data_IF_517506501191
#
_entry.id   IF_517506501191
#
_cell.length_a   1.000
_cell.length_b   1.000
_cell.length_c   1.000
_cell.angle_alpha   90.00
_cell.angle_beta   90.00
_cell.angle_gamma   90.00
#
_symmetry.space_group_name_H-M   'P 1'
#
loop_
_entity.id
_entity.type
_entity.pdbx_description
1 polymer ?
#
# COMPACT_ATOMS: atom_id res chain seq x y z
N UNK A 1 -22.72 -12.77 -15.55
CA UNK A 1 -22.29 -11.80 -15.81
C UNK A 1 -20.95 -12.13 -15.49
N UNK A 2 -19.94 -12.13 -16.35
CA UNK A 2 -17.75 -12.10 -16.03
C UNK A 2 -18.00 -11.01 -14.48
N UNK A 3 -17.16 -11.49 -13.84
CA UNK A 3 -17.16 -10.31 -12.69
C UNK A 3 -15.07 -10.90 -12.20
N UNK A 4 -14.30 -10.17 -11.31
CA UNK A 4 -13.79 -10.21 -11.34
C UNK A 4 -13.43 -10.28 -9.39
N UNK A 5 -12.68 -11.29 -9.16
CA UNK A 5 -12.67 -11.72 -7.68
C UNK A 5 -10.89 -11.85 -7.51
N UNK A 6 -10.55 -11.31 -6.40
CA UNK A 6 -9.10 -11.21 -5.67
C UNK A 6 -8.93 -12.46 -4.61
N UNK A 7 -7.61 -12.96 -4.99
CA UNK A 7 -7.49 -13.92 -3.86
C UNK A 7 -6.28 -14.01 -3.46
N UNK A 8 -6.34 -13.88 -2.18
CA UNK A 8 -4.93 -13.83 -1.26
C UNK A 8 -4.28 -15.43 -1.23
N UNK A 9 -3.46 -15.32 -1.39
CA UNK A 9 -2.77 -17.10 -1.22
C UNK A 9 -1.63 -16.84 0.13
N UNK A 10 -1.96 -18.52 0.65
CA UNK A 10 -0.92 -18.33 1.79
C UNK A 10 0.43 -17.41 2.10
N UNK A 11 0.86 -17.05 1.25
CA UNK A 11 2.18 -15.61 0.88
C UNK A 11 1.76 -14.57 0.89
N UNK A 12 0.63 -14.05 -0.05
CA UNK A 12 0.27 -12.89 0.55
C UNK A 12 -0.61 -12.30 1.76
N UNK A 13 -0.97 -13.55 2.55
CA UNK A 13 -1.62 -13.31 3.97
C UNK A 13 -0.62 -13.38 5.17
N UNK A 14 0.65 -13.44 4.81
CA UNK A 14 1.45 -13.81 5.55
C UNK A 14 1.92 -12.03 5.42
N UNK A 15 1.71 -10.70 4.55
CA UNK A 15 2.14 -9.40 4.69
C UNK A 15 1.84 -8.63 5.17
N UNK A 16 2.55 -9.09 6.71
CA UNK A 16 2.24 -8.45 7.79
C UNK A 16 3.06 -6.85 7.59
N UNK A 17 2.84 -5.18 8.08
CA UNK A 17 1.72 -5.60 8.98
C UNK A 17 0.60 -5.32 8.55
N UNK A 18 0.31 -5.51 6.95
CA UNK A 18 -0.71 -4.86 6.58
C UNK A 18 -2.02 -5.98 6.24
N UNK A 19 -1.31 -6.92 6.32
CA UNK A 19 -2.35 -8.12 6.10
C UNK A 19 -3.61 -8.46 7.25
N UNK A 20 -3.05 -7.59 8.32
CA UNK A 20 -4.39 -8.34 9.74
C UNK A 20 -5.10 -7.29 9.29
N UNK A 21 -5.31 -6.39 8.54
CA UNK A 21 -5.93 -4.98 8.89
C UNK A 21 -6.92 -5.32 6.67
N UNK A 22 -6.14 -5.66 5.99
CA UNK A 22 -6.59 -5.65 4.55
C UNK A 22 -6.45 -6.98 3.43
N UNK A 23 -6.75 -6.70 2.87
CA UNK A 23 -6.62 -7.78 1.68
C UNK A 23 -5.14 -7.48 0.43
N UNK A 24 -4.88 -8.16 0.12
CA UNK A 24 -3.30 -7.76 -0.62
C UNK A 24 -4.10 -7.26 -1.60
N UNK A 25 -4.80 -7.30 -2.40
CA UNK A 25 -5.76 -6.46 -3.40
C UNK A 25 -5.89 -4.70 -3.19
N UNK A 26 -6.23 -4.49 -2.01
CA UNK A 26 -6.23 -2.95 -1.21
C UNK A 26 -4.69 -2.52 -1.06
N UNK A 27 -3.49 -3.14 -1.37
CA UNK A 27 -2.05 -2.81 -1.48
C UNK A 27 -2.21 -1.83 -2.36
N UNK A 28 -0.80 -0.77 -2.30
CA UNK A 28 -0.19 0.23 -3.23
C UNK A 28 0.97 -0.45 -4.03
N UNK A 29 0.94 -0.51 -5.02
CA UNK A 29 2.02 -0.91 -5.86
C UNK A 29 2.42 0.15 -7.10
N UNK A 30 3.17 0.91 -6.74
CA UNK A 30 3.07 2.29 -7.44
C UNK A 30 2.32 3.04 -7.50
N UNK A 31 2.05 4.02 -8.83
CA UNK A 31 0.83 5.03 -8.66
C UNK A 31 -0.62 4.58 -8.10
N UNK A 32 -0.65 3.41 -8.39
CA UNK A 32 -2.05 2.52 -7.94
C UNK A 32 -2.45 1.31 -7.16
N UNK A 33 -3.68 0.71 -6.36
CA UNK A 33 -3.95 -0.09 -6.01
C UNK A 33 -3.97 -1.25 -6.80
N UNK A 34 -3.43 -2.43 -6.20
CA UNK A 34 -3.87 -3.67 -7.28
C UNK A 34 -4.63 -4.24 -7.95
N UNK A 35 -5.92 -3.93 -7.10
CA UNK A 35 -7.17 -3.68 -7.76
C UNK A 35 -7.63 -3.20 -8.80
N UNK A 36 -6.87 -1.94 -8.67
CA UNK A 36 -7.40 -0.96 -9.87
C UNK A 36 -6.98 -0.73 -11.13
N UNK A 37 -5.50 -1.97 -10.85
CA UNK A 37 -4.85 -2.39 -12.09
C UNK A 37 -5.11 -3.25 -13.07
N UNK A 38 -5.80 -4.40 -11.89
CA UNK A 38 -6.32 -5.83 -13.22
C UNK A 38 -7.88 -5.33 -13.42
N UNK A 39 -8.93 -4.22 -12.76
CA UNK A 39 -10.46 -3.93 -12.96
C UNK A 39 -9.83 -2.96 -14.34
N UNK A 40 -8.88 -1.90 -14.51
CA UNK A 40 -8.32 -1.42 -15.80
C UNK A 40 -8.05 -2.40 -16.83
N UNK A 41 -7.29 -3.32 -16.95
CA UNK A 41 -6.78 -4.13 -17.57
C UNK A 41 -8.09 -5.05 -18.38
N UNK A 42 -8.71 -5.54 -17.44
CA UNK A 42 -9.94 -6.44 -17.97
C UNK A 42 -11.32 -5.63 -17.93
N UNK A 43 -11.16 -4.13 -17.68
CA UNK A 43 -12.75 -3.99 -18.06
C UNK A 43 -13.70 -4.22 -16.73
N UNK A 44 -13.12 -5.32 -16.01
CA UNK A 44 -14.60 -5.52 -15.04
C UNK A 44 -14.62 -4.95 -13.93
N UNK A 45 -15.30 -4.73 -13.38
CA UNK A 45 -15.65 -4.44 -11.47
C UNK A 45 -14.99 -5.62 -10.92
N UNK A 46 -14.62 -5.34 -9.48
CA UNK A 46 -14.64 -6.54 -8.42
C UNK A 46 -16.00 -6.47 -7.79
N UNK A 47 -16.04 -7.96 -8.07
CA UNK A 47 -17.13 -8.49 -7.11
C UNK A 47 -17.03 -9.37 -5.54
N UNK A 48 -15.76 -8.91 -5.49
CA UNK A 48 -14.97 -9.76 -3.67
C UNK A 48 -14.04 -10.33 -4.33
N UNK A 49 -13.37 -10.31 -2.92
CA UNK A 49 -12.08 -11.12 -2.13
C UNK A 49 -12.27 -11.70 -1.31
N UNK A 50 -11.09 -13.15 -1.65
CA UNK A 50 -10.74 -13.98 -0.77
C UNK A 50 -9.62 -13.73 -0.14
N UNK A 51 -9.69 -14.46 1.58
CA UNK A 51 -8.63 -13.66 2.16
C UNK A 51 -8.79 -14.35 3.12
N UNK A 52 -7.82 -14.35 4.56
CA UNK A 52 -7.78 -14.56 5.73
C UNK A 52 -9.17 -14.17 6.44
N UNK A 53 -9.65 -15.16 7.52
CA UNK A 53 -11.24 -14.93 7.83
C UNK A 53 -11.62 -13.57 8.71
N UNK A 54 -10.43 -13.17 9.24
CA UNK A 54 -10.55 -12.29 10.37
C UNK A 54 -10.72 -11.18 9.47
N UNK A 55 -10.57 -10.70 8.13
CA UNK A 55 -11.19 -10.02 7.13
C UNK A 55 -12.58 -9.84 6.74
N UNK A 56 -13.26 -10.45 7.06
CA UNK A 56 -14.50 -10.78 6.27
C UNK A 56 -16.01 -9.63 6.40
N UNK A 57 -15.21 -8.59 7.31
CA UNK A 57 -15.87 -7.59 7.42
C UNK A 57 -15.28 -6.34 6.95
N UNK A 58 -14.23 -6.61 6.27
CA UNK A 58 -13.37 -5.91 5.72
C UNK A 58 -14.13 -4.59 4.84
N UNK A 59 -13.92 -3.09 5.19
CA UNK A 59 -14.93 -1.95 4.29
C UNK A 59 -14.11 -0.85 4.16
N UNK A 60 -13.95 -0.43 3.21
CA UNK A 60 -12.98 0.31 2.87
C UNK A 60 -13.03 1.38 1.27
N UNK A 61 -14.23 2.70 1.14
CA UNK A 61 -14.46 3.14 0.13
C UNK A 61 -14.97 2.66 -1.12
N UNK A 62 -14.47 1.75 -1.76
CA UNK A 62 -14.91 1.53 -2.90
C UNK A 62 -14.27 -0.03 -3.21
N UNK A 63 -13.74 -0.79 -2.19
CA UNK A 63 -13.47 -1.91 -1.89
C UNK A 63 -14.47 -2.93 -1.90
N UNK A 64 -13.95 -4.39 -3.05
CA UNK A 64 -14.98 -5.18 -3.23
C UNK A 64 -15.58 -5.77 -1.40
N UNK A 65 -16.11 -6.43 -1.30
CA UNK A 65 -16.34 -7.33 0.16
C UNK A 65 -15.97 -8.78 -0.16
N UNK A 66 -15.92 -8.79 1.10
CA UNK A 66 -15.18 -10.29 0.72
C UNK A 66 -16.24 -11.32 0.89
N UNK A 67 -15.54 -12.26 0.48
CA UNK A 67 -16.87 -13.71 0.27
C UNK A 67 -16.98 -14.21 1.26
N UNK A 68 -18.77 -14.66 1.71
CA UNK A 68 -18.51 -15.60 3.12
C UNK A 68 -18.47 -17.20 2.26
N UNK A 69 -17.89 -17.62 3.26
CA UNK A 69 -16.79 -18.94 3.23
C UNK A 69 -17.56 -20.58 2.39
N UNK A 70 -19.38 -20.06 2.38
CA UNK A 70 -20.06 -20.86 1.88
C UNK A 70 -20.63 -20.30 0.01
N UNK A 71 -19.95 -19.65 -0.20
CA UNK A 71 -20.20 -19.24 -1.28
C UNK A 71 -19.45 -19.71 -1.83
N UNK A 72 -19.99 -20.32 -3.83
CA UNK A 72 -19.53 -19.63 -4.88
C UNK A 72 -19.07 -19.16 -5.79
N UNK A 73 -17.62 -19.18 -6.34
CA UNK A 73 -17.39 -17.98 -7.85
C UNK A 73 -18.41 -18.32 -8.72
N UNK A 74 -18.94 -17.72 -9.25
CA UNK A 74 -19.68 -18.04 -10.53
C UNK A 74 -18.95 -18.63 -11.96
N UNK A 75 -19.46 -19.34 -12.84
CA UNK A 75 -18.41 -19.75 -14.15
C UNK A 75 -18.62 -18.49 -14.95
N UNK A 76 -17.49 -18.26 -15.50
CA UNK A 76 -17.02 -16.73 -16.31
C UNK A 76 -16.02 -16.18 -15.95
N UNK A 77 -16.08 -16.30 -14.12
CA UNK A 77 -15.44 -15.16 -13.71
C UNK A 77 -13.91 -15.69 -13.79
N UNK A 78 -13.34 -13.93 -13.36
CA UNK A 78 -11.80 -14.18 -13.05
C UNK A 78 -11.20 -14.53 -11.45
N UNK A 79 -10.84 -15.20 -11.52
CA UNK A 79 -10.30 -15.40 -10.45
C UNK A 79 -8.19 -14.52 -10.28
N UNK A 80 -8.01 -13.59 -9.38
CA UNK A 80 -6.40 -13.11 -9.22
C UNK A 80 -6.01 -13.15 -8.45
N UNK A 81 -4.36 -13.99 -8.45
CA UNK A 81 -4.38 -13.83 -7.14
C UNK A 81 -3.48 -12.30 -7.22
N UNK A 82 -3.52 -11.68 -5.72
CA UNK A 82 -3.10 -10.99 -5.42
C UNK A 82 -2.12 -10.07 -5.31
N UNK A 83 -0.88 -10.74 -5.81
CA UNK A 83 0.53 -10.88 -5.38
C UNK A 83 1.10 -10.23 -6.99
N UNK A 84 0.38 -10.58 -7.96
CA UNK A 84 1.01 -10.54 -9.16
C UNK A 84 0.47 -8.56 -9.64
N UNK A 85 1.22 -7.84 -9.69
CA UNK A 85 1.54 -6.36 -9.99
C UNK A 85 1.38 -6.49 -11.17
N UNK A 86 0.71 -5.98 -12.35
CA UNK A 86 0.74 -5.79 -13.71
C UNK A 86 0.85 -4.59 -14.20
N UNK A 87 0.81 -3.99 -15.55
CA UNK A 87 1.51 -2.72 -16.25
C UNK A 87 0.18 -2.36 -15.86
N UNK A 88 0.03 -0.65 -16.06
CA UNK A 88 -1.16 0.33 -16.40
C UNK A 88 -1.80 0.27 -17.88
N UNK A 89 -0.32 -0.09 -18.75
CA UNK A 89 -1.04 -0.18 -20.01
C UNK A 89 -1.38 -1.67 -20.42
N UNK A 90 -1.54 -2.72 -19.78
CA UNK A 90 -1.59 -4.39 -20.12
C UNK A 90 -3.62 -3.74 -20.09
N UNK A 91 -3.83 -4.32 -21.22
CA UNK A 91 -5.41 -4.75 -22.07
C UNK A 91 -5.67 -6.37 -22.02
N UNK A 92 -6.57 -6.42 -21.25
CA UNK A 92 -7.11 -8.50 -21.43
C UNK A 92 -8.32 -8.39 -21.59
N UNK A 93 -8.55 -8.85 -23.37
CA UNK A 93 -9.46 -9.13 -23.88
C UNK A 93 -10.06 -10.62 -23.24
N UNK A 94 -9.91 -11.59 -24.00
CA UNK A 94 -10.11 -13.07 -23.67
C UNK A 94 -9.07 -13.92 -22.99
N UNK A 95 -8.73 -14.69 -21.45
CA UNK A 95 -7.66 -15.54 -21.78
C UNK A 95 -8.37 -17.05 -20.67
N UNK A 96 -8.06 -17.74 -20.45
CA UNK A 96 -8.46 -18.79 -20.02
C UNK A 96 -7.55 -18.97 -18.61
N UNK A 97 -6.36 -18.52 -18.97
CA UNK A 97 -5.41 -18.51 -17.81
C UNK A 97 -4.36 -17.83 -17.94
N UNK A 98 -3.97 -16.98 -17.02
CA UNK A 98 -2.68 -16.08 -17.08
C UNK A 98 -1.16 -16.71 -16.69
N UNK A 99 -0.33 -16.31 -16.78
CA UNK A 99 0.40 -16.60 -16.32
C UNK A 99 1.70 -15.57 -16.08
N UNK A 100 2.76 -15.13 -14.98
CA UNK A 100 3.73 -14.24 -14.83
C UNK A 100 4.67 -14.85 -14.29
N UNK A 101 5.90 -14.94 -14.86
CA UNK A 101 6.99 -15.11 -14.10
C UNK A 101 7.17 -16.73 -13.81
N UNK A 102 6.57 -17.33 -14.87
CA UNK A 102 6.16 -18.50 -14.39
C UNK A 102 5.02 -18.86 -13.84
N UNK A 103 4.34 -18.51 -12.73
CA UNK A 103 3.54 -18.55 -12.17
C UNK A 103 1.78 -18.48 -12.49
N UNK A 104 1.10 -19.34 -12.63
CA UNK A 104 -0.21 -18.75 -12.54
C UNK A 104 -1.01 -17.54 -11.62
N UNK A 105 -1.24 -16.24 -12.51
CA UNK A 105 -1.84 -15.17 -11.82
C UNK A 105 -3.11 -14.70 -11.85
N UNK A 106 -3.59 -15.48 -12.90
CA UNK A 106 -5.34 -15.27 -13.20
C UNK A 106 -5.97 -16.49 -13.86
N UNK A 107 -6.95 -17.03 -13.23
CA UNK A 107 -8.07 -18.24 -13.90
C UNK A 107 -9.44 -17.44 -14.34
N UNK A 108 -10.27 -17.99 -15.77
CA UNK A 108 -10.96 -17.42 -15.99
C UNK A 108 -12.00 -19.01 -15.67
N UNK A 109 -12.80 -19.04 -14.66
CA UNK A 109 -13.08 -20.62 -14.01
C UNK A 109 -14.59 -20.94 -15.63
N UNK A 110 -14.42 -22.47 -15.62
CA UNK A 110 -15.02 -22.63 -16.83
C UNK A 110 -16.44 -23.33 -16.11
N UNK A 111 -16.37 -23.33 -14.65
CA UNK A 111 -17.40 -23.50 -13.81
C UNK A 111 -17.84 -23.41 -12.89
N UNK A 112 -18.68 -22.86 -12.33
CA UNK A 112 -18.81 -22.60 -10.65
C UNK A 112 -17.71 -22.79 -9.80
N UNK A 113 -17.13 -22.51 -8.92
CA UNK A 113 -16.10 -22.93 -7.88
C UNK A 113 -16.22 -22.68 -6.20
N UNK A 114 -16.46 -23.30 -5.83
CA UNK A 114 -16.72 -23.50 -4.19
C UNK A 114 -15.75 -22.57 -3.47
N UNK A 115 -15.67 -21.70 -2.55
CA UNK A 115 -14.98 -20.89 -1.57
C UNK A 115 -14.35 -21.68 -0.86
N UNK A 116 -14.29 -22.93 -0.47
CA UNK A 116 -14.22 -23.28 0.42
C UNK A 116 -12.59 -24.22 -0.14
N UNK A 117 -11.95 -24.31 -1.25
CA UNK A 117 -10.87 -24.76 -1.87
C UNK A 117 -10.18 -23.56 -1.58
N UNK A 118 -10.55 -22.39 -1.24
CA UNK A 118 -9.23 -21.51 -0.97
C UNK A 118 -9.09 -20.91 0.20
N UNK A 119 -9.66 -21.59 1.12
CA UNK A 119 -9.74 -21.05 2.72
C UNK A 119 -8.13 -20.66 3.22
N UNK A 120 -7.95 -21.93 2.85
CA UNK A 120 -6.05 -21.72 3.40
C UNK A 120 -5.05 -20.75 2.94
N UNK A 121 -5.88 -20.48 1.99
CA UNK A 121 -5.05 -20.04 0.32
C UNK A 121 -3.43 -20.97 -0.12
N UNK A 122 -3.73 -21.88 0.17
CA UNK A 122 -2.30 -22.89 -0.38
C UNK A 122 -3.01 -23.58 -1.95
N UNK A 123 -4.24 -22.89 -2.55
CA UNK A 123 -4.49 -23.37 -4.26
C UNK A 123 -3.46 -22.99 -4.81
N UNK A 124 -3.02 -23.88 -5.94
CA UNK A 124 -2.80 -23.32 -7.23
C UNK A 124 -3.64 -22.72 -7.99
N UNK A 125 -4.18 -21.60 -8.31
CA UNK A 125 -4.84 -21.02 -9.19
C UNK A 125 -5.05 -21.86 -10.75
N UNK A 126 -4.07 -21.85 -10.79
CA UNK A 126 -3.41 -23.13 -12.25
C UNK A 126 -3.96 -24.17 -12.71
N UNK A 127 -4.29 -24.83 -11.37
CA UNK A 127 -4.60 -25.81 -11.66
C UNK A 127 -6.00 -26.23 -11.51
N UNK A 128 -6.82 -25.37 -11.21
CA UNK A 128 -8.03 -25.08 -11.84
C UNK A 128 -8.35 -25.14 -12.79
N UNK A 129 -7.66 -24.75 -14.16
CA UNK A 129 -7.74 -25.36 -15.48
C UNK A 129 -7.79 -26.51 -15.88
N UNK A 130 -8.33 -26.72 -16.60
CA UNK A 130 -8.34 -28.21 -16.95
C UNK A 130 -7.24 -27.79 -18.85
N UNK A 131 -7.42 -27.18 -19.30
CA UNK A 131 -6.33 -26.25 -20.64
C UNK A 131 -5.01 -26.33 -20.34
N UNK A 132 -4.00 -27.36 -21.19
CA UNK A 132 -2.79 -27.09 -21.16
C UNK A 132 -2.37 -25.81 -22.03
N UNK A 133 -1.47 -24.69 -21.04
CA UNK A 133 -0.77 -23.95 -21.46
C UNK A 133 -1.75 -22.43 -21.49
N UNK A 134 -1.03 -21.25 -20.48
CA UNK A 134 -1.60 -20.18 -20.17
C UNK A 134 -1.10 -18.72 -20.76
N UNK A 135 -1.79 -18.08 -21.33
CA UNK A 135 -0.97 -16.62 -21.83
C UNK A 135 0.27 -16.38 -21.35
N UNK A 136 1.17 -16.02 -21.81
CA UNK A 136 2.13 -15.30 -20.73
C UNK A 136 1.82 -13.53 -20.94
N UNK A 137 2.26 -12.96 -19.55
CA UNK A 137 2.07 -11.27 -19.46
C UNK A 137 3.18 -10.92 -18.69
N UNK A 138 3.60 -9.54 -18.88
CA UNK A 138 4.01 -9.07 -18.23
C UNK A 138 3.75 -8.35 -17.01
N UNK A 139 4.79 -8.68 -15.86
CA UNK A 139 3.69 -8.09 -14.63
C UNK A 139 5.11 -8.52 -13.56
N UNK A 140 4.78 -8.53 -12.32
CA UNK A 140 5.81 -8.53 -11.07
C UNK A 140 5.12 -9.26 -9.72
N UNK A 141 5.62 -10.39 -9.50
CA UNK A 141 5.08 -10.98 -8.25
C UNK A 141 5.92 -10.84 -7.15
N UNK A 142 5.08 -10.01 -6.09
CA UNK A 142 5.37 -9.39 -5.08
C UNK A 142 5.34 -11.08 -4.00
N UNK A 143 6.71 -11.10 -3.78
CA UNK A 143 7.42 -12.66 -3.12
C UNK A 143 7.07 -12.43 -1.69
N UNK A 144 7.28 -11.05 -1.15
CA UNK A 144 7.62 -10.26 -0.10
C UNK A 144 7.16 -8.89 0.16
N UNK A 145 6.85 -8.86 1.49
CA UNK A 145 6.34 -7.56 1.15
C UNK A 145 7.27 -6.20 1.07
N UNK A 146 8.47 -6.45 1.56
CA UNK A 146 9.66 -5.21 0.76
C UNK A 146 9.43 -5.40 -0.75
N UNK A 147 9.02 -6.24 -1.29
CA UNK A 147 8.74 -6.01 -2.92
C UNK A 147 8.40 -4.57 -3.22
N UNK A 148 7.66 -4.89 -2.18
CA UNK A 148 6.52 -3.05 -3.02
C UNK A 148 7.69 -2.06 -2.98
N UNK A 149 8.67 -1.85 -1.75
CA UNK A 149 9.61 -0.48 -2.22
C UNK A 149 10.34 -0.88 -2.59
N UNK A 150 11.35 -2.25 -3.14
CA UNK A 150 12.45 -2.86 -4.10
C UNK A 150 12.15 -2.23 -4.97
N UNK A 151 10.46 -2.65 -6.00
CA UNK A 151 10.17 -2.23 -7.23
C UNK A 151 9.43 -1.23 -7.03
N UNK A 152 9.44 -0.10 -6.19
CA UNK A 152 8.76 1.04 -6.36
C UNK A 152 9.02 2.42 -7.71
N UNK A 153 10.36 3.04 -7.23
CA UNK A 153 10.81 3.22 -8.66
C UNK A 153 10.80 2.98 -10.40
N UNK A 154 10.97 2.19 -10.28
CA UNK A 154 10.50 0.86 -11.50
C UNK A 154 9.19 0.98 -11.89
N UNK A 155 8.64 0.52 -11.01
CA UNK A 155 7.16 1.19 -10.98
C UNK A 155 6.32 2.32 -10.97
N UNK A 156 6.86 3.46 -10.88
CA UNK A 156 6.85 5.08 -10.64
C UNK A 156 7.23 5.35 -12.29
N UNK A 157 7.98 4.97 -12.48
CA UNK A 157 8.97 5.34 -14.28
C UNK A 157 8.02 4.69 -15.15
N UNK A 158 7.41 3.22 -14.81
CA UNK A 158 6.66 3.34 -15.53
C UNK A 158 4.74 3.50 -16.09
N UNK A 159 4.46 3.70 -14.64
CA UNK A 159 2.70 4.05 -14.17
C UNK A 159 2.49 5.58 -14.38
N UNK A 160 3.57 6.45 -14.08
CA UNK A 160 3.81 8.02 -14.07
C UNK A 160 3.01 8.48 -15.74
N UNK A 161 3.87 8.37 -16.42
CA UNK A 161 3.32 8.40 -18.04
C UNK A 161 2.25 8.04 -18.53
N UNK A 162 2.04 6.56 -17.90
CA UNK A 162 0.60 6.41 -18.19
C UNK A 162 -0.83 6.53 -17.61
N UNK A 163 -0.75 6.86 -16.88
CA UNK A 163 -1.34 7.72 -16.07
C UNK A 163 -1.87 8.82 -15.95
N UNK A 164 -1.02 9.75 -16.85
CA UNK A 164 -0.77 10.86 -17.00
C UNK A 164 -1.75 10.80 -18.08
N UNK A 165 -1.50 10.11 -19.06
CA UNK A 165 -2.80 9.86 -20.26
C UNK A 165 -3.82 9.87 -20.21
N UNK A 166 -4.47 9.45 -19.02
CA UNK A 166 -6.23 9.56 -18.21
C UNK A 166 -6.32 10.95 -17.82
N UNK A 167 -5.40 12.08 -18.08
CA UNK A 167 -6.45 13.45 -17.88
C UNK A 167 -5.72 14.24 -19.23
N UNK A 168 -6.64 15.23 -19.60
CA UNK A 168 -6.55 15.95 -20.73
C UNK A 168 -5.27 16.72 -21.06
N UNK A 169 -4.79 17.67 -19.98
CA UNK A 169 -4.28 18.60 -20.07
C UNK A 169 -3.27 18.45 -18.52
N UNK A 170 -1.93 19.21 -19.05
CA UNK A 170 -1.23 19.79 -17.82
C UNK A 170 -1.09 21.25 -17.58
N UNK A 171 -2.14 20.99 -16.24
CA UNK A 171 -2.09 22.31 -15.71
C UNK A 171 -0.50 23.33 -15.46
N UNK A 172 -0.98 24.62 -16.31
CA UNK A 172 0.03 25.39 -16.20
C UNK A 172 0.46 25.61 -14.84
N UNK A 173 1.75 25.58 -14.58
CA UNK A 173 2.40 26.30 -13.17
C UNK A 173 3.62 27.20 -13.27
N UNK A 174 3.82 27.81 -12.50
CA UNK A 174 4.70 28.48 -12.56
C UNK A 174 5.99 28.30 -11.79
N UNK A 175 5.88 27.17 -11.25
CA UNK A 175 7.43 26.33 -10.13
C UNK A 175 8.05 26.16 -11.52
N UNK A 176 9.18 26.30 -10.48
CA UNK A 176 10.78 26.31 -11.25
C UNK A 176 10.83 24.50 -11.53
N UNK A 177 11.28 24.21 -13.00
CA UNK A 177 11.35 22.96 -13.71
C UNK A 177 12.98 22.50 -14.07
N UNK A 178 13.06 20.89 -13.72
CA UNK A 178 15.04 20.97 -13.66
C UNK A 178 14.70 19.19 -14.28
N UNK A 179 15.45 18.99 -14.98
CA UNK A 179 14.93 18.07 -15.69
C UNK A 179 14.56 17.53 -17.40
N UNK A 180 14.19 16.49 -17.84
CA UNK A 180 13.70 16.23 -18.60
C UNK A 180 12.43 15.15 -18.90
N UNK A 181 12.24 14.55 -17.87
CA UNK A 181 10.96 13.69 -18.03
C UNK A 181 9.87 14.58 -17.70
N UNK A 182 9.03 14.07 -17.55
CA UNK A 182 7.23 14.59 -18.20
C UNK A 182 6.97 14.92 -16.40
N UNK A 183 6.55 15.69 -16.52
CA UNK A 183 6.00 16.86 -15.26
C UNK A 183 4.41 17.13 -15.55
N UNK A 184 3.89 15.99 -14.65
CA UNK A 184 2.11 15.95 -14.69
C UNK A 184 1.43 16.57 -14.02
N UNK A 185 0.78 17.48 -14.12
CA UNK A 185 -0.11 18.19 -12.57
C UNK A 185 -1.48 18.59 -13.72
N UNK A 186 -2.04 17.64 -12.78
CA UNK A 186 -3.71 17.21 -13.17
C UNK A 186 -4.74 18.73 -12.65
N UNK A 187 -5.20 19.14 -13.71
CA UNK A 187 -6.51 20.57 -13.55
C UNK A 187 -6.93 20.44 -11.81
N UNK A 188 -6.83 21.14 -11.37
CA UNK A 188 -7.23 21.42 -9.69
C UNK A 188 -6.32 21.48 -8.56
N UNK A 189 -4.98 21.09 -9.14
CA UNK A 189 -3.80 20.65 -8.40
C UNK A 189 -3.21 22.10 -8.22
N UNK A 190 -2.60 22.61 -6.68
CA UNK A 190 -2.13 23.58 -6.74
C UNK A 190 -0.45 24.02 -6.29
N UNK A 191 0.14 24.49 -7.23
CA UNK A 191 1.49 24.93 -6.90
C UNK A 191 1.55 26.12 -6.17
N UNK A 192 2.38 26.15 -5.06
CA UNK A 192 2.73 27.37 -4.18
C UNK A 192 4.47 27.95 -5.32
N UNK A 193 4.09 29.15 -4.87
CA UNK A 193 5.78 29.99 -5.28
C UNK A 193 6.87 28.90 -4.67
N UNK A 194 7.84 29.21 -5.49
CA UNK A 194 8.86 28.87 -4.98
C UNK A 194 9.11 27.14 -4.91
N UNK A 195 8.64 26.76 -5.53
CA UNK A 195 8.67 25.22 -5.83
C UNK A 195 9.25 24.80 -6.78
N UNK A 196 10.32 23.59 -6.11
CA UNK A 196 11.15 23.51 -7.30
C UNK A 196 10.40 22.12 -7.80
N UNK A 197 10.50 21.60 -9.31
CA UNK A 197 9.59 20.23 -9.18
C UNK A 197 10.89 20.08 -10.41
N UNK A 198 11.90 18.65 -9.55
CA UNK A 198 13.08 18.37 -10.38
C UNK A 198 12.68 17.23 -11.19
N UNK A 199 12.58 16.79 -12.44
CA UNK A 199 12.49 15.91 -12.84
C UNK A 199 13.73 15.00 -13.76
N UNK A 200 14.85 15.28 -13.21
CA UNK A 200 15.84 14.85 -13.58
C UNK A 200 16.06 13.31 -13.46
N UNK A 201 14.99 12.99 -12.20
CA UNK A 201 15.60 11.19 -11.90
C UNK A 201 14.34 10.41 -12.39
N UNK A 202 13.35 11.45 -12.84
CA UNK A 202 11.95 10.59 -13.47
C UNK A 202 11.28 11.23 -13.47
N UNK A 203 9.62 11.01 -14.25
CA UNK A 203 8.62 11.76 -13.83
C UNK A 203 7.77 12.17 -12.91
N UNK A 204 7.34 13.25 -12.63
CA UNK A 204 5.94 13.54 -11.80
C UNK A 204 5.03 13.66 -11.79
N UNK A 205 4.38 13.37 -10.92
CA UNK A 205 2.68 13.30 -11.59
C UNK A 205 2.17 14.04 -10.16
N UNK A 206 1.24 14.80 -10.32
CA UNK A 206 0.76 15.69 -8.71
C UNK A 206 -0.82 15.50 -9.22
N UNK A 207 -2.10 14.79 -8.57
CA UNK A 207 -3.44 14.78 -9.17
C UNK A 207 -4.16 15.99 -8.29
N UNK A 208 -5.22 15.95 -9.13
CA UNK A 208 -6.34 17.18 -8.54
C UNK A 208 -6.57 17.22 -7.01
N UNK A 209 -7.01 18.50 -6.67
CA UNK A 209 -6.54 18.63 -5.45
C UNK A 209 -5.77 18.89 -4.79
N UNK A 210 -4.43 18.04 -4.95
CA UNK A 210 -3.25 18.02 -4.40
C UNK A 210 -2.85 19.35 -4.37
N UNK A 211 -1.91 19.58 -2.92
CA UNK A 211 -1.25 21.25 -3.00
C UNK A 211 -0.01 20.68 -2.30
N UNK A 212 0.69 21.78 -3.03
CA UNK A 212 2.38 21.74 -2.70
C UNK A 212 2.20 22.81 -2.42
N UNK A 213 3.17 22.82 -0.93
CA UNK A 213 3.17 24.56 -0.30
C UNK A 213 4.39 25.07 -0.65
N UNK A 214 4.89 25.94 -0.73
CA UNK A 214 6.16 26.83 -0.77
C UNK A 214 7.76 26.37 -0.19
N UNK A 215 8.56 26.79 -1.04
CA UNK A 215 9.63 26.22 -0.68
C UNK A 215 9.86 24.31 -0.46
N UNK A 216 9.19 23.77 -1.15
CA UNK A 216 8.77 21.98 -1.78
C UNK A 216 9.88 21.87 -2.84
N UNK A 217 10.87 21.14 -2.63
CA UNK A 217 11.50 20.18 -3.67
C UNK A 217 10.82 18.81 -3.96
N UNK A 218 10.49 18.97 -5.13
CA UNK A 218 9.68 17.89 -5.61
C UNK A 218 10.75 16.61 -6.63
N UNK A 219 11.26 15.63 -5.96
CA UNK A 219 12.36 15.08 -7.02
C UNK A 219 11.44 13.65 -7.73
N UNK A 220 11.50 13.66 -9.15
CA UNK A 220 10.86 12.44 -9.11
C UNK A 220 11.46 10.92 -9.56
N UNK A 221 11.33 9.95 -9.26
CA UNK A 221 9.69 9.72 -10.40
C UNK A 221 8.90 9.83 -8.99
N UNK A 222 8.17 10.81 -9.34
CA UNK A 222 7.02 10.78 -8.31
C UNK A 222 5.92 10.93 -8.13
N UNK A 223 4.75 10.42 -7.64
CA UNK A 223 3.12 10.58 -7.78
C UNK A 223 2.63 11.23 -6.27
N UNK A 224 1.94 12.54 -6.34
CA UNK A 224 1.07 12.72 -5.49
C UNK A 224 -0.55 12.69 -5.66
N UNK A 225 -0.84 11.79 -4.70
CA UNK A 225 -2.32 11.46 -4.63
C UNK A 225 -3.44 12.47 -4.79
N UNK A 226 -4.33 12.45 -4.71
CA UNK A 226 -5.39 13.26 -4.71
C UNK A 226 -5.43 14.10 -3.28
N UNK A 227 -6.17 15.30 -3.28
CA UNK A 227 -6.42 16.10 -1.72
C UNK A 227 -5.09 15.75 -0.61
N UNK A 228 -4.15 15.52 -1.77
CA UNK A 228 -2.68 15.09 -0.58
C UNK A 228 -2.17 16.72 -0.15
N UNK A 229 -1.27 17.20 0.66
CA UNK A 229 -1.05 18.07 1.04
C UNK A 229 0.81 17.56 1.12
N UNK A 230 0.98 18.15 0.17
CA UNK A 230 2.71 18.08 0.27
C UNK A 230 3.59 19.81 0.76
N UNK A 231 4.31 19.66 2.51
CA UNK A 231 4.00 21.22 3.39
C UNK A 231 4.96 21.72 3.38
N UNK A 232 6.02 21.16 2.38
CA UNK A 232 7.59 21.78 2.29
C UNK A 232 8.51 20.73 2.50
N UNK A 233 9.56 21.19 2.06
CA UNK A 233 11.09 20.26 2.69
C UNK A 233 11.34 19.16 1.05
N UNK A 234 12.31 18.16 1.41
CA UNK A 234 12.59 17.68 0.05
C UNK A 234 11.73 16.23 0.03
N UNK A 235 10.92 15.64 -0.89
CA UNK A 235 10.47 15.13 -1.51
C UNK A 235 10.91 14.09 -2.23
N UNK A 236 11.08 12.71 -2.42
CA UNK A 236 11.36 12.31 -3.24
C UNK A 236 11.21 10.70 -3.50
N UNK A 237 11.31 10.08 -5.06
CA UNK A 237 11.27 9.12 -5.30
C UNK A 237 9.77 8.42 -4.98
N UNK A 238 8.69 9.07 -4.53
CA UNK A 238 7.63 8.17 -3.79
C UNK A 238 6.40 8.11 -4.13
N UNK A 239 5.31 7.13 -3.93
CA UNK A 239 4.25 6.95 -4.17
C UNK A 239 3.19 7.58 -2.49
N UNK A 240 3.05 8.47 -2.80
CA UNK A 240 1.78 9.15 -2.13
C UNK A 240 0.55 9.01 -2.60
N UNK A 241 -0.43 8.17 -1.43
CA UNK A 241 -1.52 8.01 -2.06
C UNK A 241 -2.69 9.69 -1.73
N UNK A 242 -3.80 9.04 -1.53
CA UNK A 242 -4.55 10.01 -1.90
C UNK A 242 -5.34 10.54 -0.78
N UNK A 243 -5.18 12.35 0.01
CA UNK A 243 -5.64 12.53 1.54
C UNK A 243 -4.45 12.27 2.33
N UNK A 244 -3.61 12.85 2.26
CA UNK A 244 -1.81 12.65 2.91
C UNK A 244 -1.62 13.67 2.87
N UNK A 245 -0.84 14.08 4.44
CA UNK A 245 -0.47 15.16 4.22
C UNK A 245 1.29 14.68 4.55
N UNK A 246 2.20 15.08 3.87
CA UNK A 246 3.16 15.41 4.04
C UNK A 246 4.41 16.20 4.13
N UNK A 247 5.61 16.09 5.34
CA UNK A 247 6.44 17.29 5.12
C UNK A 247 7.64 16.37 6.02
N UNK A 248 8.90 17.21 5.62
CA UNK A 248 10.25 16.49 5.58
C UNK A 248 10.58 15.87 4.99
N UNK A 249 12.10 15.40 5.27
CA UNK A 249 12.92 14.26 4.12
C UNK A 249 11.91 13.34 3.69
N UNK A 250 11.38 13.07 2.68
CA UNK A 250 11.18 11.74 2.45
C UNK A 250 11.83 11.44 1.15
N UNK A 251 11.80 10.16 1.07
CA UNK A 251 12.87 9.47 0.00
C UNK A 251 12.19 7.92 -0.47
N UNK A 252 11.66 7.27 -1.27
CA UNK A 252 11.40 6.04 -1.99
C UNK A 252 10.72 5.34 -1.11
N UNK A 253 9.41 6.13 -0.53
CA UNK A 253 8.28 5.65 0.30
C UNK A 253 6.87 5.47 -0.07
N UNK A 254 6.04 4.63 0.52
CA UNK A 254 4.51 4.75 -0.03
C UNK A 254 3.96 5.24 1.17
N UNK A 255 2.93 5.83 0.73
CA UNK A 255 1.85 6.29 1.45
C UNK A 255 0.28 5.81 0.76
N UNK A 256 -0.35 4.71 1.34
CA UNK A 256 -1.17 3.92 0.89
C UNK A 256 -2.30 5.07 0.89
N UNK A 257 -2.61 5.56 1.74
CA UNK A 257 -3.71 7.24 2.04
C UNK A 257 -3.98 7.51 3.16
N UNK A 258 -4.52 8.66 3.12
CA UNK A 258 -4.84 9.22 4.44
C UNK A 258 -3.78 9.26 5.85
N UNK A 259 -2.66 9.22 5.76
CA UNK A 259 -1.59 9.22 6.30
C UNK A 259 -1.24 10.53 6.63
N UNK A 260 -0.68 10.78 7.33
CA UNK A 260 -0.16 11.87 7.86
C UNK A 260 1.59 11.80 8.83
N UNK A 261 2.57 12.37 8.35
CA UNK A 261 3.69 13.07 8.44
C UNK A 261 3.77 14.21 8.17
N UNK A 262 3.22 15.32 8.88
CA UNK A 262 3.26 16.98 8.68
C UNK A 262 3.54 17.94 9.07
N UNK A 263 5.39 16.82 9.75
CA UNK A 263 6.19 17.83 10.33
C UNK A 263 7.78 17.21 9.88
N UNK A 264 8.12 17.80 10.34
CA UNK A 264 10.09 17.58 9.93
C UNK A 264 9.96 15.99 10.50
N UNK A 265 11.44 15.95 9.73
CA UNK A 265 11.93 14.28 10.38
C UNK A 265 12.06 13.67 9.17
N UNK A 266 12.84 12.11 9.06
CA UNK A 266 13.35 11.68 7.70
C UNK A 266 12.42 10.68 7.78
N UNK A 267 11.92 9.93 6.56
CA UNK A 267 11.17 8.69 6.27
C UNK A 267 11.65 8.60 4.71
N UNK A 268 12.64 6.91 4.95
CA UNK A 268 13.30 6.48 3.60
C UNK A 268 12.85 5.04 3.64
N UNK A 269 12.55 4.82 2.50
CA UNK A 269 12.47 3.00 1.67
C UNK A 269 11.56 2.61 2.80
N UNK A 270 9.73 3.22 3.06
CA UNK A 270 8.72 2.88 4.68
C UNK A 270 7.94 2.86 3.49
N UNK A 271 6.43 2.00 4.16
CA UNK A 271 5.11 1.61 3.47
C UNK A 271 4.59 2.05 4.85
N UNK A 272 3.76 2.93 4.91
CA UNK A 272 2.91 3.57 5.25
C UNK A 272 1.20 3.17 5.16
N UNK A 273 0.75 2.31 6.32
CA UNK A 273 -0.70 1.84 5.86
C UNK A 273 -1.50 2.99 5.88
N UNK A 274 -2.74 2.93 5.61
CA UNK A 274 -3.85 4.06 6.00
C UNK A 274 -3.67 5.19 7.65
N UNK A 275 -4.70 6.05 7.77
CA UNK A 275 -4.66 6.46 8.77
C UNK A 275 -3.48 6.53 9.57
N UNK A 276 -1.99 6.31 9.39
CA UNK A 276 -1.00 6.22 10.04
C UNK A 276 -0.12 7.64 10.52
N UNK A 277 -0.02 8.13 11.42
CA UNK A 277 0.30 9.55 12.09
C UNK A 277 1.40 9.23 12.58
N UNK A 278 2.72 9.87 12.04
CA UNK A 278 4.00 10.21 12.49
C UNK A 278 4.03 11.32 12.91
N UNK A 279 4.41 11.61 14.29
CA UNK A 279 4.19 12.80 15.08
C UNK A 279 5.51 13.47 14.53
N UNK A 280 5.65 15.18 15.36
CA UNK A 280 6.96 15.71 14.93
C UNK A 280 8.01 14.63 15.37
N UNK A 281 9.04 15.46 14.55
CA UNK A 281 10.71 14.54 14.68
C UNK A 281 10.99 13.29 14.55
N UNK A 282 9.51 12.41 14.11
CA UNK A 282 9.63 11.08 13.76
C UNK A 282 10.73 10.28 12.70
N UNK A 283 11.93 9.84 12.72
CA UNK A 283 12.84 9.76 12.01
C UNK A 283 12.79 8.12 12.02
N UNK A 284 12.80 7.76 10.41
CA UNK A 284 13.52 6.50 9.93
C UNK A 284 14.87 6.36 9.61
N UNK A 285 15.39 4.95 10.34
CA UNK A 285 16.69 5.28 9.56
C UNK A 285 16.48 3.69 8.37
N UNK A 286 17.14 4.36 7.20
CA UNK A 286 17.03 3.31 5.60
C UNK A 286 18.32 2.51 5.51
N UNK A 287 19.53 2.85 5.94
CA UNK A 287 20.55 1.64 6.00
C UNK A 287 21.48 1.89 6.98
N UNK A 288 22.07 0.69 7.39
CA UNK A 288 22.79 0.21 8.50
C UNK A 288 24.01 1.06 8.39
N UNK A 289 24.94 1.09 9.92
CA UNK A 289 25.67 2.04 9.79
C UNK A 289 27.04 1.29 9.35
N UNK A 290 26.46 -0.01 9.34
CA UNK A 290 27.11 -1.57 8.70
C UNK A 290 27.70 -1.66 7.31
N UNK A 291 26.94 -0.86 6.43
CA UNK A 291 25.86 -0.70 4.82
C UNK A 291 25.54 -2.64 4.45
N UNK A 292 25.92 -3.46 5.61
CA UNK A 292 25.44 -4.89 4.96
C UNK A 292 23.54 -5.04 4.79
N UNK A 293 23.09 -6.04 4.43
CA UNK A 293 21.72 -5.96 4.22
C UNK A 293 20.98 -6.34 5.53
N UNK A 294 19.32 -5.46 5.07
CA UNK A 294 18.78 -5.54 6.48
C UNK A 294 18.07 -6.68 6.40
N UNK A 295 17.53 -6.92 7.60
CA UNK A 295 16.59 -7.72 7.81
C UNK A 295 15.20 -7.07 8.19
N UNK A 296 14.47 -7.65 7.93
CA UNK A 296 12.64 -7.59 8.47
C UNK A 296 12.05 -8.28 9.25
N UNK A 297 11.64 -8.74 10.06
CA UNK A 297 10.19 -9.31 10.15
C UNK A 297 9.01 -9.90 9.79
N UNK A 298 9.01 -10.98 9.37
CA UNK A 298 7.78 -11.69 8.94
C UNK A 298 6.97 -12.44 9.98
N UNK A 299 5.79 -13.07 9.20
CA UNK A 299 5.30 -14.09 10.42
C UNK A 299 5.99 -15.17 10.11
N UNK A 300 6.83 -15.70 9.77
CA UNK A 300 7.76 -17.03 9.51
C UNK A 300 9.33 -16.33 10.36
N UNK A 301 9.51 -15.57 11.03
CA UNK A 301 10.71 -14.75 11.80
C UNK A 301 11.63 -13.81 10.75
N UNK A 302 12.52 -13.94 11.77
CA UNK A 302 13.45 -12.28 10.69
C UNK A 302 13.70 -12.85 9.37
N UNK A 303 14.08 -12.39 9.07
CA UNK A 303 14.87 -12.68 7.22
C UNK A 303 15.14 -11.48 6.76
N UNK A 304 16.48 -12.11 6.48
CA UNK A 304 17.09 -10.86 5.15
C UNK A 304 16.81 -10.64 3.98
N UNK A 305 16.29 -9.41 3.14
CA UNK A 305 15.78 -8.85 2.34
C UNK A 305 16.68 -8.77 1.33
N UNK A 306 17.86 -9.05 1.63
CA UNK A 306 18.90 -8.48 0.27
C UNK A 306 19.00 -7.36 -0.19
N UNK A 307 17.90 -6.37 0.88
CA UNK A 307 18.45 -4.79 0.43
C UNK A 307 19.30 -3.90 1.63
N UNK A 308 19.81 -3.21 0.64
CA UNK A 308 20.92 -2.17 1.50
C UNK A 308 19.74 -1.23 1.92
N UNK A 309 19.32 -0.43 1.47
CA UNK A 309 18.09 0.49 2.11
C UNK A 309 16.48 0.05 2.38
N UNK A 310 16.31 0.17 3.35
CA UNK A 310 15.06 -0.60 3.92
C UNK A 310 14.64 0.51 5.06
N UNK A 311 13.55 0.97 4.86
CA UNK A 311 13.62 1.91 6.07
C UNK A 311 12.15 0.80 7.61
N UNK A 312 10.80 1.50 7.75
CA UNK A 312 9.77 0.92 8.30
C UNK A 312 8.64 0.64 7.60
N UNK A 313 8.12 -0.34 7.63
CA UNK A 313 6.78 -0.89 7.56
C UNK A 313 5.47 -1.04 8.75
N UNK A 314 4.71 0.29 8.37
CA UNK A 314 3.46 0.83 9.38
C UNK A 314 2.31 0.40 9.11
N UNK A 315 1.69 -0.63 10.07
CA UNK A 315 0.58 -1.34 9.67
C UNK A 315 -0.71 0.07 9.47
N UNK A 316 -1.96 0.11 9.64
CA UNK A 316 -2.85 0.39 9.47
C UNK A 316 -3.78 1.30 10.92
N UNK A 317 -3.70 2.59 10.58
CA UNK A 317 -3.71 3.10 12.17
C UNK A 317 -2.48 3.48 13.10
N UNK A 318 -1.45 2.95 12.60
CA UNK A 318 -0.15 2.83 13.43
C UNK A 318 0.23 4.50 13.62
N UNK A 319 0.53 4.61 15.12
CA UNK A 319 1.06 6.11 15.63
C UNK A 319 2.20 6.65 16.14
N UNK A 320 3.31 7.12 15.84
CA UNK A 320 4.46 7.70 17.04
C UNK A 320 4.19 8.81 17.94
N UNK A 321 4.57 9.05 18.85
CA UNK A 321 4.74 9.91 19.48
C UNK A 321 6.04 11.19 18.83
N UNK A 322 6.03 11.84 19.81
CA UNK A 322 7.03 13.22 18.85
C UNK A 322 8.14 12.47 19.30
N UNK A 323 9.36 12.54 18.23
CA UNK A 323 11.13 12.65 18.68
C UNK A 323 11.11 10.85 18.33
N UNK A 324 10.19 10.08 18.32
CA UNK A 324 10.29 8.58 17.91
C UNK A 324 11.45 8.30 16.56
N UNK A 325 12.11 7.98 16.96
CA UNK A 325 13.61 7.25 16.44
C UNK A 325 13.68 5.73 16.03
N UNK A 326 13.69 5.26 14.91
CA UNK A 326 13.31 3.84 14.26
C UNK A 326 14.29 3.34 13.54
N UNK A 327 14.95 2.28 13.92
CA UNK A 327 15.81 1.30 12.95
C UNK A 327 16.09 1.03 11.81
N UNK A 328 16.13 0.51 11.03
CA UNK A 328 15.97 0.23 9.69
C UNK A 328 15.21 -1.64 10.19
N UNK A 329 14.46 -1.44 8.80
CA UNK A 329 14.04 -2.69 8.90
C UNK A 329 12.44 -2.78 9.99
N UNK A 330 12.36 -1.70 10.94
CA UNK A 330 11.52 -2.02 11.68
C UNK A 330 10.00 -2.12 11.16
N UNK A 331 8.99 -2.58 11.75
CA UNK A 331 7.81 -3.37 11.59
C UNK A 331 6.78 -2.95 12.67
N UNK A 332 6.04 -2.20 12.14
CA UNK A 332 5.04 -1.43 13.39
C UNK A 332 3.55 -2.04 13.05
N UNK A 333 3.29 -2.91 14.03
CA UNK A 333 1.84 -3.69 13.93
C UNK A 333 0.54 -2.50 13.54
N UNK A 334 0.09 -2.87 13.26
CA UNK A 334 -1.55 -2.37 12.72
C UNK A 334 -2.19 -1.87 14.20
N UNK A 335 -2.88 -0.27 14.37
CA UNK A 335 -3.10 0.00 15.63
C UNK A 335 -2.70 0.51 16.79
N UNK A 336 -0.58 0.39 16.70
CA UNK A 336 0.28 0.29 17.53
C UNK A 336 0.01 2.30 17.71
N UNK A 337 0.54 2.75 18.93
CA UNK A 337 0.58 3.73 19.07
C UNK A 337 1.57 3.79 20.60
N UNK A 338 2.75 3.88 19.87
CA UNK A 338 3.96 4.39 20.29
C UNK A 338 4.63 5.77 20.82
N UNK A 339 4.91 5.43 21.79
CA UNK A 339 5.34 7.58 22.71
C UNK A 339 6.34 7.24 23.10
N UNK A 340 7.25 8.00 23.81
CA UNK A 340 8.01 8.13 24.65
C UNK A 340 9.39 8.77 24.29
N UNK A 341 10.34 8.51 25.13
CA UNK A 341 12.09 9.09 24.74
C UNK A 341 12.68 8.22 24.50
N UNK A 342 12.42 6.76 24.50
CA UNK A 342 13.23 5.25 24.05
C UNK A 342 13.07 5.01 22.53
N UNK A 343 13.90 4.55 22.15
CA UNK A 343 14.09 3.98 20.76
C UNK A 343 13.54 2.59 20.67
N UNK A 344 11.79 2.66 20.10
CA UNK A 344 11.83 1.95 19.89
C UNK A 344 12.26 0.01 19.31
N UNK A 345 11.45 -1.11 19.98
CA UNK A 345 12.49 -2.41 19.43
C UNK A 345 12.03 -2.15 17.56
N UNK A 346 12.84 -3.31 17.17
CA UNK A 346 12.19 -3.62 15.63
C UNK A 346 11.15 -3.92 15.27
N UNK A 347 10.46 -4.50 16.67
CA UNK A 347 8.82 -4.99 16.35
C UNK A 347 8.17 -4.72 17.08
N UNK A 348 6.98 -4.12 16.24
CA UNK A 348 6.06 -3.49 17.53
C UNK A 348 4.85 -4.01 17.24
N UNK A 349 4.45 -4.95 18.07
CA UNK A 349 3.15 -5.62 18.05
C UNK A 349 1.78 -5.02 17.39
N UNK A 350 0.93 -5.30 16.72
CA UNK A 350 -0.53 -4.58 16.44
C UNK A 350 -1.15 -5.04 18.12
N UNK A 351 -1.41 -3.40 17.82
CA UNK A 351 -2.66 -2.50 19.20
C UNK A 351 -1.33 -2.75 20.56
N UNK A 352 -0.28 -2.63 19.86
CA UNK A 352 0.73 -1.75 21.43
C UNK A 352 0.62 -0.78 21.63
N UNK A 353 0.21 -0.45 22.88
CA UNK A 353 0.15 1.17 23.75
C UNK A 353 1.58 1.14 24.60
N UNK A 354 2.67 2.12 24.48
CA UNK A 354 3.17 2.29 25.54
C UNK A 354 4.46 3.02 25.19
N UNK A 355 5.58 3.27 25.92
CA UNK A 355 7.03 3.66 25.48
C UNK A 355 7.78 3.00 25.13
N UNK A 356 7.99 1.49 25.38
CA UNK A 356 8.54 0.15 25.30
C UNK A 356 8.01 -0.97 25.63
N UNK A 357 8.89 -1.85 25.67
CA UNK A 357 8.67 -3.61 26.12
C UNK A 357 8.63 -3.56 27.66
N UNK A 358 7.64 -4.15 28.18
CA UNK A 358 6.83 -4.87 27.43
C UNK A 358 5.96 -3.56 27.24
N UNK A 359 5.05 -3.56 26.01
CA UNK A 359 3.97 -3.22 25.80
C UNK A 359 2.94 -3.28 26.37
N UNK A 360 1.58 -2.86 26.54
CA UNK A 360 0.24 -2.59 26.89
C UNK A 360 -0.16 -3.16 25.75
N UNK A 361 -1.33 -3.90 25.58
CA UNK A 361 -2.51 -4.04 24.28
C UNK A 361 -3.16 -3.20 24.70
N UNK A 362 -3.43 -2.03 23.69
CA UNK A 362 -3.97 -0.64 23.30
C UNK A 362 -5.36 -1.55 23.31
N UNK A 363 -6.77 -1.05 24.51
CA UNK A 363 -8.17 -1.11 24.71
C UNK A 363 -8.55 -0.89 23.25
N UNK A 364 -9.16 -2.00 23.29
CA UNK A 364 -10.19 -1.94 21.82
C UNK A 364 -10.88 -1.12 21.71
N UNK A 365 -11.91 -0.36 22.60
CA UNK A 365 -12.97 0.28 22.59
C UNK A 365 -12.79 2.16 22.42
N UNK A 366 -10.90 2.00 23.72
CA UNK A 366 -10.51 3.46 23.33
C UNK A 366 -9.79 3.64 21.81
N UNK A 367 -9.42 2.69 21.56
CA UNK A 367 -8.87 2.58 19.78
C UNK A 367 -9.86 2.74 18.60
N UNK A 368 -10.83 1.96 18.95
CA UNK A 368 -12.13 2.48 17.64
C UNK A 368 -12.33 3.82 18.09
N UNK A 369 -12.56 4.45 18.94
CA UNK A 369 -13.24 5.94 19.58
C UNK A 369 -12.27 6.72 19.00
N UNK A 370 -10.93 6.60 18.87
CA UNK A 370 -9.36 7.40 18.75
C UNK A 370 -9.13 7.30 16.71
N UNK A 371 -9.84 5.65 16.41
CA UNK A 371 -9.65 5.92 14.73
C UNK A 371 -11.00 6.53 14.47
N UNK A 372 -12.13 6.29 15.16
CA UNK A 372 -13.32 7.32 14.29
C UNK A 372 -13.08 8.85 14.60
N UNK A 373 -12.33 9.72 15.54
CA UNK A 373 -12.15 10.54 15.77
C UNK A 373 -10.77 11.41 14.44
N UNK A 374 -10.22 10.36 14.24
CA UNK A 374 -9.10 10.77 13.55
C UNK A 374 -10.18 10.41 11.92
N UNK A 375 -10.84 9.56 11.39
CA UNK A 375 -11.35 9.37 10.46
C UNK A 375 -12.50 10.57 10.02
N UNK A 376 -13.11 10.78 11.39
CA UNK A 376 -14.15 11.65 11.18
C UNK A 376 -13.53 13.31 10.49
N UNK A 377 -11.97 14.23 11.14
CA UNK A 377 -11.87 14.93 10.44
C UNK A 377 -10.78 15.02 8.95
N UNK A 378 -10.70 13.67 8.65
CA UNK A 378 -10.98 14.14 7.13
C UNK A 378 -12.44 13.56 6.78
N UNK A 379 -13.28 13.61 7.46
CA UNK A 379 -14.87 13.77 6.90
C UNK A 379 -15.23 11.98 6.40
N UNK A 380 -14.41 11.00 7.08
CA UNK A 380 -14.52 9.68 6.58
C UNK A 380 -14.93 9.31 7.77
N UNK A 381 -15.72 8.13 7.58
CA UNK A 381 -16.97 7.54 8.66
C UNK A 381 -16.33 6.27 8.79
N UNK A 382 -16.42 5.96 10.09
CA UNK A 382 -16.17 4.73 10.73
C UNK A 382 -17.29 3.96 10.34
N UNK A 383 -17.74 2.78 9.59
CA UNK A 383 -19.19 2.30 9.27
C UNK A 383 -18.59 0.66 10.38
N UNK A 384 -19.74 0.53 10.42
CA UNK A 384 -19.98 -0.73 11.69
C UNK A 384 -19.09 -2.14 10.85
N UNK A 385 -19.36 -2.25 9.69
CA UNK A 385 -18.21 -3.82 9.55
C UNK A 385 -16.72 -2.87 9.94
N UNK A 386 -16.63 -1.81 9.77
CA UNK A 386 -15.29 -1.87 9.35
C UNK A 386 -14.84 -1.32 10.80
N UNK A 387 -15.53 -0.93 12.07
CA UNK A 387 -15.57 -1.27 13.46
C UNK A 387 -15.08 -2.89 13.95
N UNK A 388 -15.70 -3.30 13.38
CA UNK A 388 -16.13 -5.26 13.28
C UNK A 388 -14.86 -5.59 13.14
N UNK A 389 -14.08 -5.49 11.88
CA UNK A 389 -13.69 -5.95 11.46
C UNK A 389 -11.89 -5.66 11.90
N UNK A 390 -11.98 -4.24 13.07
CA UNK A 390 -10.33 -3.93 13.76
C UNK A 390 -10.92 -4.32 14.97
N UNK A 391 -11.95 -5.03 15.46
CA UNK A 391 -12.03 -5.64 16.47
C UNK A 391 -11.61 -7.14 16.56
N UNK A 392 -12.00 -7.45 15.30
CA UNK A 392 -11.40 -8.98 14.82
C UNK A 392 -9.85 -8.96 14.79
N UNK A 393 -9.31 -7.94 14.37
CA UNK A 393 -7.68 -7.91 13.96
C UNK A 393 -7.34 -7.53 15.20
N UNK A 394 -8.01 -6.60 16.52
CA UNK A 394 -7.83 -6.53 17.28
C UNK A 394 -6.73 -8.25 18.30
N UNK A 395 -7.54 -9.00 18.09
CA UNK A 395 -7.90 -10.20 18.64
C UNK A 395 -6.87 -10.81 18.56
N UNK A 396 -6.33 -10.73 17.41
CA UNK A 396 -5.08 -11.51 16.67
C UNK A 396 -3.52 -11.24 17.02
N UNK A 397 -2.89 -11.50 17.41
CA UNK A 397 -1.67 -11.35 18.29
C UNK A 397 -0.55 -11.65 17.23
N UNK A 398 1.00 -11.29 17.03
CA UNK A 398 1.83 -11.95 16.52
C UNK A 398 2.69 -13.05 17.03
N UNK A 399 3.06 -13.76 16.52
CA UNK A 399 3.69 -14.73 17.59
C UNK A 399 4.75 -14.12 17.55
N UNK A 400 5.70 -14.59 19.01
CA UNK A 400 6.98 -13.65 18.82
C UNK A 400 8.26 -14.35 18.27
#
# INVERSE_FOLDING_TARGET
MSALYFFDDARARQFEPFALTRPGSELRAGTSLIRRRWERATGLQSAGFISSPHLAHFEEGNAPPALAPESEIPAGSIVVNTRCVIPLDLSLERFDLLMCEGAACAVRLARAFPLSQFADGSIDIGSIQTTLGGQRIKGRWMNEVWDFIATLREQLMEDIPLRAKSFEATAKTKAAKVGDHGIFVEEGAQIGPQVVLDASAGPILIRRGAVVAPFTHLIGPISVGRDSQILGDRVAGSSIGDRCKVRGELSNSIFLGHGNKGHTGFVGHSYMGRWVNLAALTTTSNMKNTYGPIQLWTPSGLRNTGQQFLGTFFGDHAKTGIGTMLTTGSVFGAGANVFGANMPPKVVPPFAWGDGEPYDTYDITKFLEVAERAMARRQVELGEKARKQLAEAHKKSWSA
#
